data_IF_624345454049
#
_entry.id   IF_624345454049
#
_cell.length_a   1.000
_cell.length_b   1.000
_cell.length_c   1.000
_cell.angle_alpha   90.00
_cell.angle_beta   90.00
_cell.angle_gamma   90.00
#
_symmetry.space_group_name_H-M   'P 1'
#
loop_
_entity.id
_entity.type
_entity.pdbx_description
1 polymer ?
#
# COMPACT_ATOMS: atom_id res chain seq x y z
N UNK A 1 -10.48 -10.39 26.88
CA UNK A 1 -9.41 -9.40 26.83
C UNK A 1 -8.14 -9.06 25.88
N UNK A 2 -8.33 -8.72 24.58
CA UNK A 2 -7.38 -8.11 23.25
C UNK A 2 -6.23 -7.53 24.29
N UNK A 3 -4.81 -7.93 24.46
CA UNK A 3 -4.07 -6.45 24.72
C UNK A 3 -2.81 -6.19 23.56
N UNK A 4 -2.79 -5.05 22.79
CA UNK A 4 -1.83 -4.85 21.69
C UNK A 4 -0.89 -4.24 22.38
N UNK A 5 0.38 -4.36 21.54
CA UNK A 5 1.80 -3.95 21.79
C UNK A 5 2.44 -3.31 20.62
N UNK A 6 2.45 -1.93 20.74
CA UNK A 6 2.28 -1.73 19.49
C UNK A 6 4.25 -0.86 19.77
N UNK A 7 5.20 -1.17 18.72
CA UNK A 7 6.18 -0.53 18.63
C UNK A 7 6.48 0.23 17.31
N UNK A 8 6.64 1.47 17.84
CA UNK A 8 7.12 2.59 16.84
C UNK A 8 8.80 3.15 16.70
N UNK A 9 9.37 3.66 15.86
CA UNK A 9 10.58 4.33 16.04
C UNK A 9 10.42 5.57 14.95
N UNK A 10 11.19 6.55 15.17
CA UNK A 10 11.30 7.64 14.33
C UNK A 10 12.25 7.50 13.21
N UNK A 11 13.21 6.38 13.49
CA UNK A 11 14.55 6.22 11.85
C UNK A 11 14.60 4.81 12.19
N UNK A 12 15.48 4.40 11.01
CA UNK A 12 15.38 3.25 10.65
C UNK A 12 17.11 3.12 11.81
N UNK A 13 17.60 1.29 11.81
CA UNK A 13 18.26 1.09 12.27
C UNK A 13 17.58 1.01 13.77
N UNK A 14 17.12 1.67 14.79
CA UNK A 14 16.26 1.77 16.22
C UNK A 14 16.66 0.07 16.63
N UNK A 15 16.12 -0.76 16.11
CA UNK A 15 16.60 -2.07 16.62
C UNK A 15 14.32 -2.70 16.83
N UNK A 16 13.47 -1.73 16.13
CA UNK A 16 12.33 -1.81 16.48
C UNK A 16 11.59 -3.47 15.93
N UNK A 17 12.41 -4.05 14.74
CA UNK A 17 12.35 -5.57 14.01
C UNK A 17 12.58 -6.30 14.84
N UNK A 18 13.84 -6.06 15.51
CA UNK A 18 14.90 -7.26 16.48
C UNK A 18 13.88 -7.03 17.80
N UNK A 19 13.35 -6.14 18.24
CA UNK A 19 12.19 -5.93 19.52
C UNK A 19 10.97 -6.90 19.40
N UNK A 20 10.39 -6.50 18.02
CA UNK A 20 9.25 -7.10 18.03
C UNK A 20 9.40 -8.63 17.99
N UNK A 21 10.42 -8.76 17.28
CA UNK A 21 10.94 -10.34 17.54
C UNK A 21 10.97 -11.10 18.73
N UNK A 22 11.40 -10.63 19.00
CA UNK A 22 11.65 -10.54 20.93
C UNK A 22 10.49 -10.61 21.62
N UNK A 23 9.79 -9.82 21.45
CA UNK A 23 7.98 -10.00 21.76
C UNK A 23 7.19 -11.15 21.49
N UNK A 24 7.25 -11.23 20.06
CA UNK A 24 6.84 -12.14 19.51
C UNK A 24 7.26 -13.71 20.10
N UNK A 25 8.56 -14.09 19.97
CA UNK A 25 9.28 -14.99 21.05
C UNK A 25 8.80 -15.33 22.41
N UNK A 26 8.42 -13.94 23.05
CA UNK A 26 8.01 -14.11 24.77
C UNK A 26 6.39 -14.32 24.68
N UNK A 27 5.31 -13.96 24.06
CA UNK A 27 3.99 -13.89 23.80
C UNK A 27 4.01 -15.39 23.80
N UNK A 28 2.20 -15.85 24.60
CA UNK A 28 1.70 -17.08 24.45
C UNK A 28 0.59 -16.99 23.45
N UNK A 29 0.21 -17.46 22.88
CA UNK A 29 -0.87 -17.13 21.84
C UNK A 29 -1.18 -15.79 21.37
N UNK A 30 0.23 -14.89 20.74
CA UNK A 30 0.63 -14.11 20.18
C UNK A 30 -0.15 -14.11 18.75
N UNK A 31 -0.27 -12.79 18.21
CA UNK A 31 -0.42 -12.16 16.57
C UNK A 31 0.35 -11.46 16.22
N UNK A 32 1.21 -11.81 15.38
CA UNK A 32 1.97 -10.86 14.48
C UNK A 32 1.36 -9.59 13.64
N UNK A 33 1.37 -8.38 13.62
CA UNK A 33 0.89 -7.16 12.56
C UNK A 33 2.15 -6.69 12.26
N UNK A 34 2.55 -6.64 11.07
CA UNK A 34 3.92 -5.99 10.59
C UNK A 34 3.08 -4.76 9.81
N UNK A 35 3.13 -4.09 10.04
CA UNK A 35 1.92 -2.17 9.46
C UNK A 35 3.32 -1.60 9.06
N UNK A 36 5.41 -2.08 8.53
CA UNK A 36 5.92 -1.76 7.89
C UNK A 36 5.74 -1.58 6.94
N UNK A 37 4.69 -1.28 5.71
CA UNK A 37 4.37 -1.61 4.34
C UNK A 37 5.48 -1.40 3.30
N UNK A 38 5.98 -0.41 3.85
CA UNK A 38 6.82 0.02 2.88
C UNK A 38 8.38 -0.66 3.16
N UNK A 39 8.98 -0.90 4.07
CA UNK A 39 10.00 -1.73 4.58
C UNK A 39 9.60 -2.79 5.33
N UNK A 40 9.07 -3.81 4.99
CA UNK A 40 8.25 -4.96 5.36
C UNK A 40 9.36 -5.89 5.77
N UNK A 41 10.13 -5.96 6.96
CA UNK A 41 11.51 -6.98 6.76
C UNK A 41 11.45 -7.26 8.40
N UNK A 42 9.89 -7.41 9.34
CA UNK A 42 9.78 -8.52 9.45
C UNK A 42 9.66 -10.06 9.55
N UNK A 43 9.14 -10.11 8.62
CA UNK A 43 9.15 -11.58 7.86
C UNK A 43 10.18 -12.03 7.65
N UNK A 44 11.52 -11.52 7.70
CA UNK A 44 12.88 -12.48 7.37
C UNK A 44 13.20 -12.87 8.47
N UNK A 45 13.15 -12.23 9.75
CA UNK A 45 12.76 -12.80 11.12
C UNK A 45 12.08 -14.18 11.25
N UNK A 46 10.82 -14.04 11.31
CA UNK A 46 9.76 -14.87 11.15
C UNK A 46 9.81 -16.20 10.00
N UNK A 47 10.59 -15.83 8.78
CA UNK A 47 9.82 -16.77 8.51
C UNK A 47 8.50 -17.50 7.87
N UNK A 48 7.70 -16.54 7.90
CA UNK A 48 6.06 -16.69 7.50
C UNK A 48 5.98 -17.98 6.28
N UNK A 49 5.38 -18.90 6.42
CA UNK A 49 4.30 -19.71 5.83
C UNK A 49 3.23 -19.19 5.30
N UNK A 50 3.16 -17.90 3.90
CA UNK A 50 1.98 -17.57 3.67
C UNK A 50 0.54 -18.92 3.35
N UNK A 51 -0.26 -18.45 4.08
CA UNK A 51 -1.59 -19.38 4.22
C UNK A 51 -3.04 -18.55 2.91
N UNK A 52 -2.87 -16.99 3.10
CA UNK A 52 -3.23 -17.01 2.37
C UNK A 52 -2.46 -15.19 1.61
N UNK A 53 -3.27 -14.59 0.53
CA UNK A 53 -2.63 -13.75 -0.30
C UNK A 53 -3.57 -13.18 -0.82
N UNK A 54 -3.67 -11.69 -1.13
CA UNK A 54 -4.91 -11.26 -1.37
C UNK A 54 -4.02 -9.66 -1.62
N UNK A 55 -5.04 -9.16 -2.93
CA UNK A 55 -4.43 -7.95 -3.50
C UNK A 55 -5.25 -6.80 -2.81
N UNK A 56 -3.74 -5.94 -2.71
CA UNK A 56 -4.46 -4.40 -2.37
C UNK A 56 -4.99 -3.50 -3.10
N UNK A 57 -6.10 -3.10 -3.14
CA UNK A 57 -6.45 -2.11 -4.55
C UNK A 57 -6.50 -0.71 -3.83
N UNK A 58 -5.79 0.08 -3.94
CA UNK A 58 -5.73 1.69 -3.09
C UNK A 58 -5.67 2.71 -4.20
N UNK A 59 -5.39 3.46 -4.85
CA UNK A 59 -5.22 4.65 -5.45
C UNK A 59 -6.07 4.03 -6.96
N UNK A 60 -5.76 5.15 -7.80
CA UNK A 60 -6.32 5.37 -9.01
C UNK A 60 -5.32 6.08 -9.71
N UNK A 61 -5.13 5.86 -11.27
CA UNK A 61 -4.02 6.57 -12.39
C UNK A 61 -4.92 6.95 -13.13
N UNK A 62 -4.69 7.83 -13.91
CA UNK A 62 -5.27 8.66 -15.21
C UNK A 62 -4.82 7.75 -16.30
N UNK A 63 -5.69 7.51 -16.90
CA UNK A 63 -5.94 7.00 -18.33
C UNK A 63 -6.28 7.96 -19.34
N UNK A 64 -6.09 8.21 -20.40
CA UNK A 64 -6.53 9.28 -21.75
C UNK A 64 -6.64 8.21 -22.70
N UNK A 65 -8.24 8.56 -22.68
CA UNK A 65 -8.47 7.70 -24.11
C UNK A 65 -8.48 8.66 -25.21
N UNK A 66 -7.48 8.23 -26.00
CA UNK A 66 -6.91 9.02 -27.35
C UNK A 66 -7.78 8.83 -28.34
N UNK A 67 -9.28 8.42 -28.38
CA UNK A 67 -10.69 8.29 -29.49
C UNK A 67 -11.01 10.00 -28.88
N UNK A 68 -11.21 10.17 -27.69
CA UNK A 68 -11.91 11.35 -26.98
C UNK A 68 -11.34 12.53 -26.35
N UNK A 69 -10.48 12.01 -26.86
CA UNK A 69 -8.76 13.37 -26.63
C UNK A 69 -8.56 14.36 -27.64
N UNK A 70 -9.48 15.20 -27.20
CA UNK A 70 -8.90 16.56 -28.43
C UNK A 70 -7.21 17.29 -28.22
N UNK A 71 -6.84 16.82 -27.60
CA UNK A 71 -5.18 17.74 -27.37
C UNK A 71 -5.59 18.86 -27.13
N UNK A 72 -6.59 19.21 -26.16
CA UNK A 72 -6.73 20.79 -25.31
C UNK A 72 -5.48 21.16 -24.90
N UNK A 73 -4.70 20.18 -24.30
CA UNK A 73 -3.55 20.36 -22.80
C UNK A 73 -3.99 21.01 -21.49
N UNK A 74 -5.43 20.88 -21.58
CA UNK A 74 -6.07 21.11 -20.15
C UNK A 74 -5.38 20.61 -18.48
N UNK A 75 -5.25 19.14 -19.30
CA UNK A 75 -4.92 17.89 -18.00
C UNK A 75 -2.85 18.29 -18.08
N UNK A 76 -2.24 18.90 -18.85
CA UNK A 76 -0.91 18.62 -18.99
C UNK A 76 -0.51 19.88 -18.05
N UNK A 77 -1.57 21.11 -18.26
CA UNK A 77 -1.31 22.57 -17.76
C UNK A 77 -1.16 21.90 -16.02
N UNK A 78 -2.31 21.63 -16.16
CA UNK A 78 -2.93 21.03 -14.29
C UNK A 78 -2.28 20.11 -13.49
N UNK A 79 -1.03 19.42 -14.24
CA UNK A 79 -0.49 18.20 -13.86
C UNK A 79 0.90 18.86 -12.77
N UNK A 80 0.61 18.83 -11.34
CA UNK A 80 1.82 19.35 -10.83
C UNK A 80 3.32 18.35 -10.54
N UNK A 81 2.56 16.85 -11.67
CA UNK A 81 3.53 16.18 -11.24
C UNK A 81 4.45 15.61 -12.22
N UNK A 82 4.06 16.57 -13.76
CA UNK A 82 4.45 16.56 -15.09
C UNK A 82 4.49 14.99 -15.29
N UNK A 83 3.63 14.21 -14.52
CA UNK A 83 2.77 13.06 -15.46
C UNK A 83 2.63 12.87 -16.73
N UNK A 84 2.18 13.72 -17.16
CA UNK A 84 1.64 13.79 -19.27
C UNK A 84 2.70 14.66 -19.83
N UNK A 85 2.48 13.37 -20.88
CA UNK A 85 3.29 13.64 -22.21
C UNK A 85 2.90 14.91 -23.40
N UNK A 86 3.85 15.43 -24.06
CA UNK A 86 3.10 16.27 -25.14
C UNK A 86 2.38 15.06 -25.99
N UNK A 87 2.33 13.87 -26.09
CA UNK A 87 1.30 13.10 -26.83
C UNK A 87 0.23 12.58 -26.01
N UNK A 88 0.05 13.14 -24.89
CA UNK A 88 -1.07 13.07 -23.95
C UNK A 88 -1.15 11.44 -23.23
N UNK A 89 0.41 10.93 -23.16
CA UNK A 89 0.50 9.51 -22.29
C UNK A 89 1.08 9.90 -21.30
N UNK A 90 0.29 9.08 -20.30
CA UNK A 90 0.45 9.15 -18.41
C UNK A 90 1.47 8.22 -18.29
N UNK A 91 2.42 8.98 -18.19
CA UNK A 91 3.17 7.93 -16.87
C UNK A 91 2.87 7.87 -15.66
N UNK A 92 2.84 6.58 -15.68
CA UNK A 92 2.13 5.48 -14.15
C UNK A 92 3.04 6.06 -12.93
N UNK A 93 4.19 6.03 -13.39
CA UNK A 93 4.93 6.51 -12.02
C UNK A 93 5.16 7.77 -11.65
N UNK A 94 5.20 8.76 -12.15
CA UNK A 94 4.61 9.79 -12.33
C UNK A 94 3.01 10.34 -11.63
N UNK A 95 2.41 9.47 -12.32
CA UNK A 95 1.23 9.97 -11.53
C UNK A 95 1.03 9.58 -10.09
N UNK A 96 0.53 10.72 -8.89
CA UNK A 96 0.26 10.63 -8.09
C UNK A 96 -1.05 10.71 -8.06
N UNK A 97 -2.39 9.84 -8.93
CA UNK A 97 -3.37 9.63 -8.56
C UNK A 97 -4.40 10.89 -8.23
N UNK A 98 -4.27 11.91 -8.37
CA UNK A 98 -4.82 12.98 -7.63
C UNK A 98 -6.60 13.59 -7.92
N UNK A 99 -6.15 13.27 -9.55
CA UNK A 99 -7.70 13.15 -10.20
C UNK A 99 -8.08 14.42 -10.49
N UNK A 100 -7.60 15.51 -10.73
CA UNK A 100 -6.95 17.17 -11.15
C UNK A 100 -7.60 16.82 -12.38
N UNK A 101 -6.62 16.19 -13.24
CA UNK A 101 -6.96 16.42 -14.79
C UNK A 101 -8.51 16.07 -15.82
N UNK A 102 -8.87 14.92 -14.76
CA UNK A 102 -10.73 13.91 -14.72
C UNK A 102 -11.25 15.14 -14.51
N UNK A 103 -11.54 15.90 -13.11
CA UNK A 103 -12.60 16.70 -13.19
C UNK A 103 -12.45 17.76 -14.07
N UNK A 104 -11.39 18.07 -14.27
CA UNK A 104 -11.30 19.25 -15.24
C UNK A 104 -10.91 18.84 -17.16
N UNK A 105 -11.37 17.72 -17.75
CA UNK A 105 -11.31 17.21 -18.94
C UNK A 105 -12.97 17.65 -19.41
N UNK A 106 -12.65 18.97 -20.64
CA UNK A 106 -14.25 19.13 -20.78
C UNK A 106 -14.60 18.35 -22.04
N UNK A 107 -13.60 17.14 -22.28
CA UNK A 107 -14.15 16.58 -23.60
C UNK A 107 -14.43 15.22 -22.62
N UNK A 108 -14.45 14.84 -21.19
CA UNK A 108 -14.28 13.42 -20.08
C UNK A 108 -13.68 12.37 -20.79
N UNK A 109 -12.34 12.91 -21.29
CA UNK A 109 -11.64 11.27 -22.13
C UNK A 109 -10.69 10.73 -21.16
N UNK A 110 -11.40 11.11 -19.99
CA UNK A 110 -10.10 10.62 -18.84
C UNK A 110 -10.71 9.80 -17.87
N UNK A 111 -10.13 8.53 -18.19
CA UNK A 111 -10.69 7.42 -17.41
C UNK A 111 -9.61 7.14 -15.95
N UNK A 112 -10.34 7.23 -14.84
CA UNK A 112 -9.47 6.55 -13.20
C UNK A 112 -9.50 5.54 -12.59
N UNK A 113 -8.88 4.48 -13.65
CA UNK A 113 -9.44 3.09 -13.04
C UNK A 113 -8.54 2.56 -11.17
N UNK A 114 -9.33 1.92 -10.25
CA UNK A 114 -8.44 1.81 -9.33
C UNK A 114 -7.49 0.91 -9.41
N UNK A 115 -6.17 0.97 -9.26
CA UNK A 115 -5.31 0.24 -9.67
C UNK A 115 -4.77 -0.61 -8.34
N UNK A 116 -3.58 -2.20 -8.69
CA UNK A 116 -3.87 -2.82 -7.81
C UNK A 116 -2.01 -2.33 -7.31
N UNK A 117 -2.27 -1.81 -6.03
CA UNK A 117 -1.12 -1.02 -5.42
C UNK A 117 -0.02 -1.89 -4.38
N UNK A 118 -0.62 -3.51 -3.93
CA UNK A 118 0.11 -3.70 -3.20
C UNK A 118 -0.49 -5.37 -2.90
N UNK A 119 0.32 -6.13 -1.92
CA UNK A 119 -0.74 -7.29 -1.21
C UNK A 119 -0.55 -7.04 0.12
N UNK A 120 -1.42 -7.82 0.10
CA UNK A 120 -1.41 -8.33 1.93
C UNK A 120 -1.67 -9.81 1.97
N UNK A 121 -0.89 -10.31 3.33
CA UNK A 121 -1.08 -11.55 3.60
C UNK A 121 -1.43 -12.01 5.50
N UNK A 122 -1.87 -13.89 5.19
CA UNK A 122 -2.25 -14.42 6.51
C UNK A 122 -1.36 -15.10 6.39
N UNK A 123 -0.13 -15.18 7.47
CA UNK A 123 0.82 -16.14 7.44
C UNK A 123 0.47 -16.88 8.66
N UNK A 124 1.45 -18.17 8.49
CA UNK A 124 1.52 -18.73 10.05
C UNK A 124 3.13 -18.57 10.02
N UNK A 125 3.77 -18.55 11.49
CA UNK A 125 4.91 -18.34 11.77
C UNK A 125 4.94 -19.75 12.84
N UNK A 126 6.76 -19.48 12.99
CA UNK A 126 6.79 -20.41 14.62
C UNK A 126 6.24 -19.86 16.13
N UNK A 127 6.19 -18.45 15.88
CA UNK A 127 5.70 -17.71 17.06
C UNK A 127 3.97 -17.27 17.23
N UNK A 128 2.98 -17.97 16.01
CA UNK A 128 1.64 -17.79 15.96
C UNK A 128 1.19 -17.32 14.20
N UNK A 129 0.15 -16.88 14.43
CA UNK A 129 -0.10 -15.98 13.34
C UNK A 129 0.56 -14.81 13.01
N UNK A 130 0.49 -14.28 11.71
CA UNK A 130 1.12 -12.92 11.49
C UNK A 130 0.59 -12.56 10.21
N UNK A 131 0.14 -11.11 9.96
CA UNK A 131 -0.83 -10.22 9.11
C UNK A 131 0.77 -9.03 8.89
N UNK A 132 0.63 -9.22 7.29
CA UNK A 132 1.48 -8.63 7.11
C UNK A 132 1.35 -7.91 5.27
N UNK A 133 2.54 -7.00 4.81
CA UNK A 133 1.33 -6.42 3.68
C UNK A 133 2.82 -6.09 3.27
N UNK A 134 2.50 -6.02 2.05
CA UNK A 134 3.94 -5.23 1.12
C UNK A 134 3.24 -4.41 -0.35
N UNK A 135 3.69 -3.19 -0.22
CA UNK A 135 3.59 -2.15 -1.15
C UNK A 135 4.35 -2.39 -2.46
N UNK A 136 3.62 -2.09 -3.42
CA UNK A 136 4.57 -2.19 -5.17
C UNK A 136 5.13 -0.63 -5.03
N UNK A 137 6.08 -1.16 -6.08
CA UNK A 137 7.24 0.10 -6.25
C UNK A 137 6.36 1.00 -6.31
N UNK A 138 6.82 2.22 -6.56
CA UNK A 138 6.63 3.16 -6.25
C UNK A 138 4.76 3.85 -5.96
N UNK A 139 4.46 2.39 -5.51
CA UNK A 139 2.96 2.94 -5.01
C UNK A 139 2.30 3.63 -3.68
N UNK A 140 1.49 4.30 -3.67
CA UNK A 140 1.12 5.14 -2.17
C UNK A 140 -0.06 4.35 -2.01
N UNK A 141 -0.50 5.20 -0.83
CA UNK A 141 -1.56 4.44 0.08
C UNK A 141 -1.23 3.72 1.04
N UNK A 142 0.11 3.73 1.16
CA UNK A 142 0.54 3.06 2.81
C UNK A 142 -0.44 2.93 3.88
N UNK A 143 -0.87 4.29 4.38
CA UNK A 143 -1.90 4.26 5.33
C UNK A 143 -3.27 3.57 5.70
N UNK A 144 -3.38 3.21 4.05
CA UNK A 144 -4.97 2.79 4.06
C UNK A 144 -4.68 1.35 3.93
N UNK A 145 -3.09 0.86 3.54
CA UNK A 145 -2.69 -0.58 3.51
C UNK A 145 -2.31 -1.04 4.92
N UNK A 146 -1.44 -0.20 6.11
CA UNK A 146 -1.88 -0.44 7.46
C UNK A 146 -2.84 -0.37 8.28
N UNK A 147 -4.15 0.26 7.78
CA UNK A 147 -4.87 0.16 8.45
C UNK A 147 -6.04 -1.16 8.33
N UNK A 148 -5.90 -1.71 7.13
CA UNK A 148 -6.36 -2.78 6.89
C UNK A 148 -5.88 -3.79 7.44
N UNK A 149 -4.32 -4.22 7.14
CA UNK A 149 -3.76 -4.92 7.93
C UNK A 149 -3.64 -4.97 9.36
N UNK A 150 -4.14 -3.70 10.33
CA UNK A 150 -4.67 -3.70 11.51
C UNK A 150 -5.94 -4.25 11.67
N UNK A 151 -6.52 -3.81 10.86
CA UNK A 151 -8.09 -4.64 10.90
C UNK A 151 -8.41 -5.92 11.03
N UNK A 152 -7.42 -6.48 10.02
CA UNK A 152 -7.06 -7.84 9.71
C UNK A 152 -6.83 -8.98 10.62
N UNK A 153 -5.58 -8.34 11.22
CA UNK A 153 -5.33 -8.42 12.71
C UNK A 153 -5.92 -8.76 13.63
N UNK A 154 -6.96 -7.85 13.91
CA UNK A 154 -7.89 -7.54 15.18
C UNK A 154 -9.27 -8.89 15.05
N UNK A 155 -9.49 -8.84 13.62
CA UNK A 155 -10.61 -9.90 13.38
C UNK A 155 -9.87 -11.53 14.00
N UNK A 156 -8.75 -11.40 13.16
CA UNK A 156 -8.02 -12.54 14.24
C UNK A 156 -7.74 -13.10 15.32
N UNK A 157 -7.56 -12.30 16.05
CA UNK A 157 -7.87 -12.09 17.90
C UNK A 157 -8.95 -12.32 18.22
N UNK A 158 -9.92 -12.37 17.68
CA UNK A 158 -11.51 -12.39 18.28
C UNK A 158 -11.96 -13.85 18.13
#
# INVERSE_FOLDING_TARGET
MIREIVIVSGKGGTGKTSLAAAFAALAKNGILCDADVDAADLHLLMQPEVKERTDFMGGSKAVINPDLCTGCGTCRTLCRFDAISDRYEVDPIRCEGCGVCVDFCPEQAIDFPVQRCGEWFISATRFGPMVHARLGIAEENSGRLVSLVRKETRQLAE
#
